data_IF_272635198385
#
_entry.id   IF_272635198385
#
_cell.length_a   1.000
_cell.length_b   1.000
_cell.length_c   1.000
_cell.angle_alpha   90.00
_cell.angle_beta   90.00
_cell.angle_gamma   90.00
#
_symmetry.space_group_name_H-M   'P 1'
#
loop_
_entity.id
_entity.type
_entity.pdbx_description
1 polymer ?
#
# COMPACT_ATOMS: atom_id res chain seq x y z
N UNK A 1 -17.27 -13.08 -53.71
CA UNK A 1 -16.88 -12.82 -55.28
C UNK A 1 -16.98 -11.27 -54.74
N UNK A 2 -15.98 -10.62 -54.44
CA UNK A 2 -14.25 -10.91 -54.93
C UNK A 2 -13.34 -10.51 -53.96
N UNK A 3 -11.98 -11.14 -54.12
CA UNK A 3 -11.13 -10.85 -53.11
C UNK A 3 -10.36 -9.71 -53.85
N UNK A 4 -9.49 -8.68 -53.38
CA UNK A 4 -8.41 -8.58 -53.74
C UNK A 4 -6.98 -8.31 -52.79
N UNK A 5 -6.36 -9.74 -52.95
CA UNK A 5 -4.82 -9.75 -52.56
C UNK A 5 -3.54 -8.53 -52.26
N UNK A 6 -2.89 -8.38 -51.04
CA UNK A 6 -1.48 -8.44 -51.34
C UNK A 6 -0.96 -8.55 -50.04
N UNK A 7 0.00 -9.24 -49.48
CA UNK A 7 1.29 -8.97 -48.78
C UNK A 7 1.76 -8.26 -47.17
N UNK A 8 2.05 -9.25 -46.73
CA UNK A 8 2.70 -8.76 -45.36
C UNK A 8 2.66 -9.90 -44.81
N UNK A 9 3.65 -10.82 -45.06
CA UNK A 9 4.10 -12.17 -44.14
C UNK A 9 5.29 -12.58 -42.92
N UNK A 10 5.44 -12.47 -41.86
CA UNK A 10 6.17 -12.83 -40.85
C UNK A 10 7.19 -11.77 -40.30
N UNK A 11 7.58 -12.16 -39.15
CA UNK A 11 7.75 -13.15 -38.26
C UNK A 11 7.66 -13.42 -36.78
N UNK A 12 6.68 -14.28 -36.00
CA UNK A 12 6.53 -14.05 -34.33
C UNK A 12 7.78 -14.25 -33.84
N UNK A 13 8.46 -13.66 -33.26
CA UNK A 13 9.64 -13.98 -33.02
C UNK A 13 9.71 -14.25 -31.07
N UNK A 14 9.79 -15.89 -30.75
CA UNK A 14 9.24 -16.27 -29.52
C UNK A 14 11.05 -15.80 -28.66
N UNK A 15 10.29 -15.11 -27.51
CA UNK A 15 11.80 -14.67 -26.71
C UNK A 15 11.72 -15.78 -25.61
N UNK A 16 12.67 -16.72 -25.99
CA UNK A 16 12.65 -17.88 -24.64
C UNK A 16 14.08 -17.21 -23.66
N UNK A 17 13.55 -17.28 -22.61
CA UNK A 17 14.11 -16.62 -21.59
C UNK A 17 15.17 -17.69 -20.71
N UNK A 18 16.62 -17.76 -21.19
CA UNK A 18 17.44 -18.83 -20.42
C UNK A 18 18.98 -18.47 -19.77
N UNK A 19 18.56 -17.43 -18.76
CA UNK A 19 19.79 -17.20 -18.32
C UNK A 19 21.32 -16.73 -18.78
N UNK A 20 22.12 -16.17 -17.70
CA UNK A 20 22.12 -14.91 -17.13
C UNK A 20 23.47 -15.03 -17.74
N UNK A 21 23.49 -12.93 -17.72
CA UNK A 21 24.70 -11.73 -18.41
C UNK A 21 24.91 -10.81 -17.22
N UNK A 22 26.12 -11.43 -16.37
CA UNK A 22 26.34 -10.09 -15.27
C UNK A 22 27.35 -9.19 -15.93
N UNK A 23 26.92 -7.92 -15.91
CA UNK A 23 27.87 -6.69 -16.59
C UNK A 23 27.06 -5.86 -15.51
N UNK A 24 28.56 -5.58 -14.42
CA UNK A 24 28.90 -4.44 -13.72
C UNK A 24 29.52 -3.05 -14.39
N UNK A 25 28.54 -2.32 -14.58
CA UNK A 25 29.08 -0.81 -14.78
C UNK A 25 28.61 0.13 -13.26
N UNK A 26 29.66 0.55 -13.06
CA UNK A 26 30.92 1.24 -13.19
C UNK A 26 30.33 2.98 -12.97
N UNK A 27 30.13 3.15 -11.68
CA UNK A 27 29.86 4.49 -10.99
C UNK A 27 30.72 5.04 -10.44
N UNK A 28 32.18 5.88 -10.96
CA UNK A 28 32.84 6.61 -9.86
C UNK A 28 32.51 7.36 -9.36
N UNK A 29 32.60 7.33 -7.91
CA UNK A 29 32.47 8.61 -7.19
C UNK A 29 33.73 9.44 -7.01
N UNK A 30 33.79 11.04 -7.40
CA UNK A 30 34.34 11.65 -7.62
C UNK A 30 34.53 12.13 -6.13
N UNK A 31 36.01 12.21 -5.64
CA UNK A 31 36.62 12.41 -4.14
C UNK A 31 36.78 13.74 -5.27
N UNK A 32 36.74 15.18 -4.64
CA UNK A 32 37.41 16.47 -4.41
C UNK A 32 37.20 17.33 -3.40
N UNK A 33 38.19 16.73 -2.63
CA UNK A 33 39.42 17.58 -2.11
C UNK A 33 38.83 19.42 -1.19
N UNK A 34 39.24 19.23 -0.01
CA UNK A 34 39.66 20.27 0.85
C UNK A 34 40.59 20.92 0.39
N UNK A 35 40.11 22.57 0.09
CA UNK A 35 41.28 23.43 0.14
C UNK A 35 40.67 23.94 1.13
N UNK A 36 42.29 24.12 2.23
CA UNK A 36 41.97 25.33 3.03
C UNK A 36 42.46 26.22 2.81
N UNK A 37 41.57 28.17 3.22
CA UNK A 37 42.56 29.12 2.86
C UNK A 37 42.52 30.09 4.04
N UNK A 38 43.39 29.94 4.74
CA UNK A 38 43.51 31.61 5.92
C UNK A 38 43.91 32.49 5.53
N UNK A 39 42.71 33.17 5.99
CA UNK A 39 43.60 34.68 6.00
C UNK A 39 42.44 35.26 7.42
N UNK A 40 43.38 35.80 8.12
CA UNK A 40 43.25 36.63 9.37
C UNK A 40 42.92 38.10 9.20
N UNK A 41 42.72 38.48 10.41
CA UNK A 41 40.94 39.48 10.96
C UNK A 41 41.14 40.82 10.68
N UNK A 42 39.81 41.47 11.38
CA UNK A 42 39.61 43.06 12.11
C UNK A 42 38.77 43.65 11.17
N UNK A 43 37.74 43.87 12.26
CA UNK A 43 37.61 45.46 12.98
C UNK A 43 35.94 45.50 12.80
N UNK A 44 35.41 46.38 13.87
CA UNK A 44 33.92 46.23 13.77
C UNK A 44 34.20 47.61 14.56
N UNK A 45 33.52 49.19 14.69
CA UNK A 45 31.99 48.63 14.33
C UNK A 45 31.59 50.88 14.59
N UNK A 46 30.67 51.21 14.22
CA UNK A 46 29.27 50.79 14.03
C UNK A 46 28.39 52.07 12.99
N UNK A 47 27.17 51.71 13.01
CA UNK A 47 25.68 52.47 13.11
C UNK A 47 24.33 52.72 13.06
N UNK A 48 24.15 52.98 13.82
CA UNK A 48 22.34 53.02 14.78
C UNK A 48 21.42 53.09 13.38
N UNK A 49 20.08 52.57 13.81
CA UNK A 49 19.36 51.94 13.09
C UNK A 49 18.33 52.60 11.91
N UNK A 50 17.92 52.05 10.93
CA UNK A 50 16.66 52.08 10.31
C UNK A 50 15.67 51.32 9.83
N UNK A 51 14.55 50.70 10.41
CA UNK A 51 13.68 50.40 9.67
C UNK A 51 13.30 48.97 9.02
N UNK A 52 12.46 48.20 10.09
CA UNK A 52 10.95 47.55 9.52
C UNK A 52 10.80 46.60 8.77
N UNK A 53 11.64 45.48 8.80
CA UNK A 53 11.44 44.50 7.94
C UNK A 53 10.03 43.77 8.44
N UNK A 54 8.91 43.87 6.90
CA UNK A 54 8.44 42.91 6.46
C UNK A 54 8.18 41.60 7.14
N UNK A 55 7.03 41.09 8.03
CA UNK A 55 7.84 39.52 8.57
C UNK A 55 7.56 38.76 6.91
N UNK A 56 8.66 37.48 7.08
CA UNK A 56 8.83 36.45 6.27
C UNK A 56 7.70 35.58 6.66
N UNK A 57 6.94 34.61 5.90
CA UNK A 57 6.14 33.61 6.39
C UNK A 57 7.17 32.88 7.67
N UNK A 58 6.59 32.55 8.28
CA UNK A 58 7.17 31.74 9.71
C UNK A 58 7.00 30.48 8.65
N UNK A 59 7.49 29.24 8.64
CA UNK A 59 8.05 28.32 8.03
C UNK A 59 7.32 27.35 9.49
N UNK A 60 6.17 26.93 9.51
CA UNK A 60 5.20 26.19 10.46
C UNK A 60 6.01 25.07 10.77
N UNK A 61 6.26 24.63 11.67
CA UNK A 61 6.49 23.35 11.88
C UNK A 61 5.79 22.24 11.93
N UNK A 62 5.47 21.25 10.90
CA UNK A 62 4.88 20.17 11.18
C UNK A 62 4.51 19.75 12.82
N UNK A 63 3.55 20.05 12.95
CA UNK A 63 2.89 19.59 14.37
C UNK A 63 2.64 18.03 14.48
N UNK A 64 3.56 17.23 15.18
CA UNK A 64 3.65 15.70 15.20
C UNK A 64 3.19 15.36 16.63
N UNK A 65 1.96 14.66 16.77
CA UNK A 65 1.40 14.41 17.78
C UNK A 65 1.73 12.73 17.89
N UNK A 66 2.26 12.23 18.97
CA UNK A 66 2.28 11.17 19.79
C UNK A 66 1.74 10.84 20.68
N UNK A 67 0.56 10.12 21.40
CA UNK A 67 0.21 10.11 22.48
C UNK A 67 0.36 8.63 23.04
N UNK A 68 0.63 7.99 24.17
CA UNK A 68 1.17 7.08 24.38
C UNK A 68 -0.08 5.87 24.21
N UNK A 69 -1.12 6.13 24.64
CA UNK A 69 -2.89 6.44 24.96
C UNK A 69 -3.00 5.41 23.48
N UNK A 70 -3.27 6.35 22.45
CA UNK A 70 -3.36 6.23 20.88
C UNK A 70 -2.82 5.33 20.53
N UNK A 71 -1.05 4.83 20.94
CA UNK A 71 -0.48 3.81 20.22
C UNK A 71 -1.02 2.11 20.70
N UNK A 72 -1.43 2.12 22.46
CA UNK A 72 -1.87 1.63 22.84
C UNK A 72 -3.41 1.11 22.24
N UNK A 73 -4.42 1.91 22.06
CA UNK A 73 -5.90 1.68 21.34
C UNK A 73 -5.55 1.22 19.87
N UNK A 74 -4.18 1.51 19.34
CA UNK A 74 -3.74 0.66 17.71
C UNK A 74 -3.52 -0.78 18.15
N UNK A 75 -3.04 -0.80 19.37
CA UNK A 75 -2.25 -2.41 19.41
C UNK A 75 -3.83 -3.01 19.82
N UNK A 76 -4.70 -2.55 20.47
CA UNK A 76 -5.59 -3.44 21.16
C UNK A 76 -7.01 -3.72 19.75
N UNK A 77 -6.70 -2.82 18.84
CA UNK A 77 -7.47 -3.52 17.51
C UNK A 77 -6.97 -4.06 16.57
N UNK A 78 -5.58 -3.90 16.16
CA UNK A 78 -4.83 -5.07 15.62
C UNK A 78 -4.72 -6.30 16.17
N UNK A 79 -4.58 -6.06 17.52
CA UNK A 79 -5.31 -7.74 18.50
C UNK A 79 -6.78 -8.24 17.52
N UNK A 80 -7.81 -7.61 17.61
CA UNK A 80 -9.12 -7.49 17.07
C UNK A 80 -8.82 -8.21 15.81
N UNK A 81 -8.20 -7.72 14.95
CA UNK A 81 -8.26 -7.49 13.58
C UNK A 81 -7.18 -9.29 13.00
N UNK A 82 -6.36 -9.23 14.00
CA UNK A 82 -4.90 -10.36 14.19
C UNK A 82 -6.33 -12.25 14.00
N UNK A 83 -7.14 -11.77 15.60
CA UNK A 83 -8.42 -13.04 15.81
C UNK A 83 -9.30 -13.18 14.77
N UNK A 84 -9.64 -11.93 13.99
CA UNK A 84 -10.48 -12.16 12.87
C UNK A 84 -9.76 -12.66 11.53
N UNK A 85 -8.39 -12.24 11.29
CA UNK A 85 -7.75 -12.39 9.79
C UNK A 85 -7.16 -14.02 10.39
N UNK A 86 -7.09 -14.86 11.69
CA UNK A 86 -6.91 -16.07 11.80
C UNK A 86 -8.22 -16.99 11.31
N UNK A 87 -9.48 -16.28 11.74
CA UNK A 87 -10.55 -17.21 11.50
C UNK A 87 -11.06 -17.27 10.09
N UNK A 88 -10.66 -15.95 9.60
CA UNK A 88 -10.87 -16.16 8.17
C UNK A 88 -10.11 -16.63 7.18
N UNK A 89 -8.69 -16.70 7.37
CA UNK A 89 -7.81 -17.71 6.83
C UNK A 89 -8.06 -19.33 6.66
N UNK A 90 -8.41 -19.49 8.11
CA UNK A 90 -9.42 -21.55 7.91
C UNK A 90 -10.24 -21.14 7.23
N UNK A 91 -11.33 -20.42 6.94
CA UNK A 91 -12.33 -20.52 5.59
C UNK A 91 -11.82 -20.24 4.29
N UNK A 92 -10.81 -19.67 4.06
CA UNK A 92 -9.88 -19.79 3.15
C UNK A 92 -9.92 -21.45 2.18
N UNK A 93 -9.39 -22.26 3.00
CA UNK A 93 -9.57 -23.79 2.43
C UNK A 93 -11.20 -24.48 3.13
N UNK A 94 -11.52 -24.68 1.67
CA UNK A 94 -12.77 -25.32 1.27
C UNK A 94 -12.27 -26.48 2.01
N UNK A 95 -13.27 -27.09 2.96
CA UNK A 95 -13.24 -28.73 3.70
C UNK A 95 -13.68 -29.49 2.17
N UNK A 96 -13.43 -30.81 2.36
CA UNK A 96 -13.15 -31.88 1.43
C UNK A 96 -15.38 -31.92 1.41
N UNK A 97 -15.98 -31.64 2.45
CA UNK A 97 -17.45 -31.87 2.39
C UNK A 97 -17.99 -30.82 1.98
N UNK A 98 -17.35 -29.38 1.69
CA UNK A 98 -17.85 -28.37 1.02
C UNK A 98 -17.71 -28.41 -0.06
N UNK A 99 -16.38 -29.22 -0.71
CA UNK A 99 -16.01 -29.27 -1.89
C UNK A 99 -17.59 -30.76 -2.64
N UNK A 100 -17.71 -31.43 -1.70
CA UNK A 100 -18.89 -32.64 -2.34
C UNK A 100 -19.76 -32.26 -2.40
N UNK A 101 -20.81 -31.17 -1.60
CA UNK A 101 -22.03 -31.05 -1.57
C UNK A 101 -21.82 -29.54 -2.34
N UNK A 102 -20.71 -28.96 -3.06
CA UNK A 102 -20.54 -27.31 -3.82
C UNK A 102 -19.76 -28.11 -5.07
N UNK A 103 -20.70 -29.26 -5.82
CA UNK A 103 -19.85 -29.56 -7.26
C UNK A 103 -20.52 -28.48 -8.48
N UNK A 104 -19.69 -28.32 -9.22
CA UNK A 104 -20.15 -27.29 -10.29
C UNK A 104 -21.47 -27.38 -10.68
N UNK A 105 -21.69 -28.50 -10.77
CA UNK A 105 -23.17 -28.76 -11.68
C UNK A 105 -24.32 -28.15 -10.55
N UNK A 106 -24.26 -28.54 -8.98
CA UNK A 106 -24.96 -28.65 -7.98
C UNK A 106 -24.70 -26.81 -7.78
N UNK A 107 -23.92 -26.55 -8.05
CA UNK A 107 -23.45 -24.93 -7.43
C UNK A 107 -24.57 -24.07 -8.78
N UNK A 108 -24.63 -24.94 -10.02
CA UNK A 108 -24.65 -23.65 -10.76
C UNK A 108 -26.55 -24.07 -10.61
N UNK A 109 -27.03 -25.35 -10.55
CA UNK A 109 -28.53 -25.18 -10.16
C UNK A 109 -29.01 -24.01 -8.55
N UNK A 110 -27.65 -24.24 -8.15
CA UNK A 110 -28.20 -23.54 -6.66
C UNK A 110 -27.93 -22.41 -7.04
N UNK A 111 -27.25 -21.75 -7.66
CA UNK A 111 -27.25 -20.39 -8.33
C UNK A 111 -28.65 -19.64 -8.77
N UNK A 112 -29.41 -20.68 -9.64
CA UNK A 112 -30.74 -19.86 -9.49
C UNK A 112 -31.55 -19.97 -8.73
N UNK A 113 -31.42 -20.37 -6.97
CA UNK A 113 -31.83 -20.15 -6.03
C UNK A 113 -31.20 -19.16 -5.31
N UNK A 114 -30.15 -18.30 -5.38
CA UNK A 114 -29.14 -17.74 -5.32
C UNK A 114 -28.17 -18.24 -4.15
N UNK A 115 -27.64 -19.57 -4.18
CA UNK A 115 -26.65 -20.37 -3.76
C UNK A 115 -25.04 -20.19 -4.46
N UNK A 116 -24.50 -19.67 -3.25
CA UNK A 116 -22.97 -19.42 -3.88
C UNK A 116 -22.17 -20.71 -4.01
N UNK A 117 -21.25 -21.28 -4.38
CA UNK A 117 -20.34 -22.33 -4.58
C UNK A 117 -19.49 -22.44 -3.96
N UNK A 118 -18.70 -23.18 -3.22
CA UNK A 118 -17.98 -23.22 -2.31
C UNK A 118 -16.17 -22.79 -3.11
N UNK A 119 -16.18 -22.62 -4.07
CA UNK A 119 -15.17 -21.72 -4.44
C UNK A 119 -15.22 -20.67 -4.77
N UNK A 120 -16.57 -19.93 -4.55
CA UNK A 120 -16.93 -18.23 -4.63
C UNK A 120 -16.76 -18.23 -3.12
N UNK A 121 -17.23 -18.72 -2.21
CA UNK A 121 -17.25 -18.47 -0.71
C UNK A 121 -15.76 -18.86 -0.32
N UNK A 122 -14.56 -19.85 -0.70
CA UNK A 122 -13.51 -19.45 -0.72
C UNK A 122 -12.74 -18.53 -1.46
N UNK A 123 -12.77 -17.98 -2.03
CA UNK A 123 -12.46 -16.63 -3.03
C UNK A 123 -12.84 -15.19 -2.32
N UNK A 124 -14.07 -15.42 -1.91
CA UNK A 124 -14.27 -13.95 -0.61
C UNK A 124 -13.57 -13.93 0.36
N UNK A 125 -13.84 -15.32 1.60
CA UNK A 125 -12.77 -15.27 2.05
C UNK A 125 -11.30 -15.01 2.09
N UNK A 126 -10.67 -15.38 0.83
CA UNK A 126 -9.44 -15.18 0.81
C UNK A 126 -9.52 -13.33 0.61
N UNK A 127 -10.39 -12.67 -0.17
CA UNK A 127 -10.37 -11.34 -0.46
C UNK A 127 -10.68 -10.89 0.92
N UNK A 128 -11.36 -10.83 1.89
CA UNK A 128 -11.45 -10.57 3.34
C UNK A 128 -10.63 -10.94 4.15
N UNK A 129 -9.24 -11.66 3.99
CA UNK A 129 -8.50 -12.01 4.78
C UNK A 129 -7.34 -10.63 4.51
N UNK A 130 -6.95 -10.32 2.64
CA UNK A 130 -6.44 -9.40 2.30
C UNK A 130 -6.60 -7.94 2.43
N UNK A 131 -7.58 -7.93 2.75
CA UNK A 131 -8.30 -6.53 3.63
C UNK A 131 -8.47 -6.58 4.45
N UNK A 132 -8.22 -7.34 5.63
CA UNK A 132 -7.84 -7.00 7.33
C UNK A 132 -6.28 -7.24 7.70
N UNK A 133 -5.95 -7.40 6.61
CA UNK A 133 -3.99 -7.47 6.54
C UNK A 133 -3.63 -6.07 6.27
N UNK A 134 -4.17 -5.63 5.13
CA UNK A 134 -4.08 -4.41 4.41
C UNK A 134 -4.71 -3.20 6.01
N UNK A 135 -6.00 -3.42 6.30
CA UNK A 135 -6.03 -2.72 7.61
C UNK A 135 -5.12 -2.70 8.86
N UNK A 136 -4.58 -3.79 8.67
CA UNK A 136 -3.85 -3.92 9.77
C UNK A 136 -2.33 -3.44 9.64
N UNK A 137 -1.73 -3.45 8.48
CA UNK A 137 -0.52 -2.40 8.19
C UNK A 137 -0.58 -0.95 8.27
N UNK A 138 -1.63 -0.39 7.35
CA UNK A 138 -2.35 0.50 7.98
C UNK A 138 -2.22 1.57 9.30
N UNK A 139 -2.41 0.58 10.28
CA UNK A 139 -3.15 0.63 11.35
C UNK A 139 -1.27 0.71 12.42
N UNK A 140 -0.82 -0.32 11.94
CA UNK A 140 0.69 -0.11 12.02
C UNK A 140 1.73 1.00 11.62
N UNK A 141 0.98 1.49 10.60
CA UNK A 141 1.75 2.60 9.95
C UNK A 141 1.31 3.97 10.85
N UNK A 142 0.01 3.95 11.18
CA UNK A 142 -0.29 5.07 11.91
C UNK A 142 0.31 5.14 13.65
N UNK A 143 1.22 3.90 13.38
CA UNK A 143 2.31 4.31 15.29
C UNK A 143 3.56 4.89 15.00
N UNK A 144 3.51 5.09 13.76
CA UNK A 144 5.29 5.77 13.77
C UNK A 144 4.61 7.05 12.87
N UNK A 145 5.74 8.30 13.89
CA UNK A 145 5.09 9.08 13.93
C UNK A 145 5.16 10.13 12.74
N UNK A 146 4.05 11.18 12.40
CA UNK A 146 4.26 11.75 11.24
C UNK A 146 3.14 12.86 11.25
N UNK A 147 2.81 13.77 10.24
CA UNK A 147 2.69 14.87 10.24
C UNK A 147 0.84 14.88 10.24
N UNK A 148 0.32 15.63 10.96
CA UNK A 148 -1.36 15.75 11.06
C UNK A 148 -1.54 15.70 9.72
N UNK A 149 -1.52 16.12 8.72
CA UNK A 149 -1.89 15.95 7.42
C UNK A 149 -1.67 14.45 6.75
N UNK A 150 -0.69 13.59 7.25
CA UNK A 150 -0.35 12.58 7.01
C UNK A 150 -1.15 11.36 7.67
N UNK A 151 -1.52 11.58 8.84
CA UNK A 151 -2.54 11.34 9.88
C UNK A 151 -3.78 11.14 9.08
N UNK A 152 -4.08 12.52 8.90
CA UNK A 152 -5.57 12.19 8.40
C UNK A 152 -5.73 11.56 6.65
N UNK A 153 -4.83 11.38 5.82
CA UNK A 153 -4.51 10.63 4.62
C UNK A 153 -4.79 8.62 5.43
N UNK A 154 -4.36 8.32 6.41
CA UNK A 154 -4.24 7.25 6.64
C UNK A 154 -5.52 6.98 7.48
N UNK A 155 -5.96 7.66 7.80
CA UNK A 155 -6.98 7.32 8.42
C UNK A 155 -8.52 7.47 7.34
N UNK A 156 -8.25 8.62 6.42
CA UNK A 156 -9.07 8.18 5.13
C UNK A 156 -9.53 7.11 4.28
N UNK A 157 -8.01 6.42 4.25
CA UNK A 157 -7.48 5.05 4.10
C UNK A 157 -8.02 4.19 4.31
N UNK A 158 -7.91 4.01 6.15
CA UNK A 158 -8.83 3.11 6.70
C UNK A 158 -10.30 3.31 6.54
N UNK A 159 -10.68 4.24 6.37
CA UNK A 159 -12.11 4.35 6.29
C UNK A 159 -12.66 3.70 4.89
N UNK A 160 -11.82 4.16 3.79
CA UNK A 160 -11.84 3.40 2.90
C UNK A 160 -11.94 1.99 2.61
N UNK A 161 -11.38 1.40 3.23
CA UNK A 161 -10.91 -0.24 3.65
C UNK A 161 -12.04 -0.96 4.39
N UNK A 162 -12.47 -0.25 5.32
CA UNK A 162 -13.70 0.00 6.25
C UNK A 162 -15.00 -0.53 5.41
N UNK A 163 -15.28 0.68 4.74
CA UNK A 163 -16.38 0.99 3.70
C UNK A 163 -15.89 -0.80 2.51
N UNK A 164 -14.83 -0.47 1.93
CA UNK A 164 -14.67 -1.44 1.25
C UNK A 164 -15.25 -3.19 1.91
N UNK A 165 -14.73 -3.34 2.70
CA UNK A 165 -15.03 -4.59 3.52
C UNK A 165 -16.76 -4.31 4.09
N UNK A 166 -17.48 -4.16 4.64
CA UNK A 166 -18.51 -3.58 4.52
C UNK A 166 -19.94 -3.63 3.43
N UNK A 167 -18.76 -3.47 2.16
CA UNK A 167 -19.35 -3.70 0.92
C UNK A 167 -19.63 -4.81 0.54
N UNK A 168 -18.32 -5.68 0.70
CA UNK A 168 -18.04 -7.34 -0.06
C UNK A 168 -19.07 -7.78 0.89
N UNK A 169 -18.68 -7.58 2.36
CA UNK A 169 -19.49 -8.70 3.02
C UNK A 169 -21.35 -7.74 2.53
N UNK A 170 -22.02 -7.05 2.64
CA UNK A 170 -23.08 -6.73 1.78
C UNK A 170 -23.68 -7.61 0.57
N UNK A 171 -22.40 -7.61 -0.46
CA UNK A 171 -22.35 -8.06 -1.63
C UNK A 171 -22.51 -9.85 -1.02
N UNK A 172 -22.05 -10.25 -0.41
CA UNK A 172 -21.96 -11.70 -0.22
C UNK A 172 -22.80 -12.18 0.88
N UNK A 173 -23.92 -11.72 1.27
CA UNK A 173 -25.08 -11.83 2.02
C UNK A 173 -26.02 -12.23 1.40
#
# INVERSE_FOLDING_TARGET
MLGLDHAGTLPSVNINLGRPFLLILGISFGSSLWAAGDSTPASTPPTSPATHLTPEPAIELPTIQVTKNRVREIDVTIAKLDKLIARERKKVKSSELDKALNNPKLAQTAAIFGGNSAAHLSAVAASRVSLLETERAVLEAMKRPSTLQGLAMLEAELEQLRTTRRNLDNATR
#
